data_IF_738358160771
#
_entry.id   IF_738358160771
#
_cell.length_a   1.000
_cell.length_b   1.000
_cell.length_c   1.000
_cell.angle_alpha   90.00
_cell.angle_beta   90.00
_cell.angle_gamma   90.00
#
_symmetry.space_group_name_H-M   'P 1'
#
loop_
_entity.id
_entity.type
_entity.pdbx_description
1 polymer ?
#
# COMPACT_ATOMS: atom_id res chain seq x y z
N UNK A 1 25.04 31.89 17.85
CA UNK A 1 25.31 30.64 18.59
C UNK A 1 23.94 30.74 19.41
N UNK A 2 22.72 30.38 18.63
CA UNK A 2 21.66 30.63 19.26
C UNK A 2 21.11 29.44 19.71
N UNK A 3 20.15 29.69 20.89
CA UNK A 3 19.86 28.83 22.17
C UNK A 3 19.29 27.56 21.55
N UNK A 4 19.89 26.40 22.63
CA UNK A 4 19.52 25.15 22.76
C UNK A 4 17.84 25.50 23.86
N UNK A 5 16.58 25.88 22.96
CA UNK A 5 15.34 25.41 23.71
C UNK A 5 14.93 24.14 23.40
N UNK A 6 15.24 23.05 24.73
CA UNK A 6 15.04 22.05 24.88
C UNK A 6 13.17 21.69 24.22
N UNK A 7 13.43 21.50 23.16
CA UNK A 7 12.39 21.07 22.22
C UNK A 7 11.66 20.06 22.95
N UNK A 8 10.33 20.05 23.70
CA UNK A 8 9.70 19.12 24.30
C UNK A 8 9.36 17.94 23.88
N UNK A 9 9.43 16.62 24.06
CA UNK A 9 9.17 15.41 23.51
C UNK A 9 8.09 15.49 22.12
N UNK A 10 7.16 16.52 22.86
CA UNK A 10 5.97 16.31 22.00
C UNK A 10 6.55 17.83 20.58
N UNK A 11 7.24 18.51 20.64
CA UNK A 11 7.63 19.29 19.82
C UNK A 11 8.33 18.65 18.66
N UNK A 12 9.33 17.59 19.18
CA UNK A 12 10.23 16.72 18.07
C UNK A 12 9.19 15.72 17.47
N UNK A 13 8.19 15.13 18.13
CA UNK A 13 7.05 14.42 17.69
C UNK A 13 5.82 15.41 16.53
N UNK A 14 5.82 16.20 16.65
CA UNK A 14 5.41 17.37 15.54
C UNK A 14 6.07 17.07 14.65
N UNK A 15 7.31 17.26 14.48
CA UNK A 15 8.27 17.63 13.99
C UNK A 15 8.86 16.18 13.30
N UNK A 16 8.57 14.96 13.82
CA UNK A 16 8.52 13.84 12.80
C UNK A 16 7.44 14.01 12.13
N UNK A 17 6.05 13.81 12.40
CA UNK A 17 4.79 13.32 11.77
C UNK A 17 4.76 14.32 10.55
N UNK A 18 5.48 15.32 11.01
CA UNK A 18 5.04 16.83 10.14
C UNK A 18 6.09 16.32 8.92
N UNK A 19 6.76 15.23 8.63
CA UNK A 19 7.89 14.32 7.18
C UNK A 19 6.72 13.43 6.41
N UNK A 20 6.64 14.35 5.43
CA UNK A 20 5.01 14.17 4.46
C UNK A 20 5.12 12.58 4.35
N UNK A 21 6.39 11.69 3.91
CA UNK A 21 6.63 10.69 3.84
C UNK A 21 6.11 9.42 4.72
N UNK A 22 6.28 10.34 6.17
CA UNK A 22 5.89 9.17 7.39
C UNK A 22 3.97 9.27 7.36
N UNK A 23 3.89 10.58 7.37
CA UNK A 23 2.41 10.58 7.40
C UNK A 23 1.76 9.99 6.02
N UNK A 24 1.55 9.66 4.62
CA UNK A 24 1.42 9.08 3.74
C UNK A 24 1.89 7.78 3.32
N UNK A 25 2.69 6.92 4.29
CA UNK A 25 3.00 5.84 4.80
C UNK A 25 1.61 5.06 5.63
N UNK A 26 1.75 5.98 6.75
CA UNK A 26 0.78 5.88 8.14
C UNK A 26 -0.76 5.89 7.71
N UNK A 27 -1.28 6.63 6.54
CA UNK A 27 -2.43 7.01 6.30
C UNK A 27 -2.48 5.29 5.09
N UNK A 28 -1.58 5.26 4.62
CA UNK A 28 -1.95 3.87 3.57
C UNK A 28 -1.68 2.92 4.37
N UNK A 29 -1.28 2.48 5.66
CA UNK A 29 -1.64 1.16 6.09
C UNK A 29 -2.81 1.17 6.89
N UNK A 30 -3.44 2.41 7.73
CA UNK A 30 -4.82 2.65 8.44
C UNK A 30 -5.60 2.13 6.94
N UNK A 31 -5.42 2.42 6.04
CA UNK A 31 -6.54 2.35 4.92
C UNK A 31 -6.85 1.00 4.73
N UNK A 32 -5.41 0.01 4.72
CA UNK A 32 -5.36 -0.89 4.07
C UNK A 32 -5.77 -1.90 5.24
N UNK A 33 -5.45 -1.79 6.42
CA UNK A 33 -6.29 -2.67 7.02
C UNK A 33 -7.44 -2.44 7.90
N UNK A 34 -8.28 -1.08 7.49
CA UNK A 34 -9.49 -1.31 7.95
C UNK A 34 -10.23 -2.03 6.12
N UNK A 35 -9.68 -1.49 4.81
CA UNK A 35 -10.37 -2.21 4.03
C UNK A 35 -10.29 -3.74 3.73
N UNK A 36 -9.20 -4.88 4.25
CA UNK A 36 -8.59 -5.61 4.59
C UNK A 36 -9.95 -6.62 5.85
N UNK A 37 -10.30 -5.39 6.72
CA UNK A 37 -11.26 -6.07 7.51
C UNK A 37 -12.57 -6.06 6.97
N UNK A 38 -13.51 -5.21 6.32
CA UNK A 38 -14.34 -5.05 5.36
C UNK A 38 -14.58 -6.04 4.30
N UNK A 39 -13.12 -6.62 3.41
CA UNK A 39 -13.16 -7.93 2.67
C UNK A 39 -13.76 -9.37 3.69
N UNK A 40 -12.47 -9.16 4.74
CA UNK A 40 -12.44 -10.44 5.65
C UNK A 40 -14.31 -10.39 6.36
N UNK A 41 -15.07 -9.76 6.75
CA UNK A 41 -16.21 -9.26 7.22
C UNK A 41 -17.16 -10.02 6.17
N UNK A 42 -16.83 -9.56 5.00
CA UNK A 42 -17.98 -9.79 3.66
C UNK A 42 -17.59 -11.70 3.63
N UNK A 43 -16.74 -11.91 3.39
CA UNK A 43 -16.13 -13.31 3.30
C UNK A 43 -16.60 -13.93 4.62
N UNK A 44 -15.98 -13.91 5.80
CA UNK A 44 -16.73 -14.31 6.75
C UNK A 44 -17.95 -14.52 6.97
N UNK A 45 -18.88 -13.66 7.16
CA UNK A 45 -20.38 -13.29 7.30
C UNK A 45 -21.72 -13.89 5.79
N UNK A 46 -20.95 -13.70 5.30
CA UNK A 46 -21.92 -13.87 3.63
C UNK A 46 -21.04 -15.19 2.60
N UNK A 47 -20.11 -15.21 2.52
CA UNK A 47 -19.40 -16.17 1.64
C UNK A 47 -19.01 -17.25 2.20
N UNK A 48 -18.43 -17.36 3.63
CA UNK A 48 -18.28 -18.66 4.53
C UNK A 48 -19.86 -19.49 4.19
N UNK A 49 -20.96 -19.04 4.76
CA UNK A 49 -22.05 -19.18 5.33
C UNK A 49 -22.91 -20.03 3.94
N UNK A 50 -22.66 -19.39 2.69
CA UNK A 50 -22.76 -19.56 1.33
C UNK A 50 -22.21 -21.03 0.98
N UNK A 51 -21.51 -20.97 1.15
CA UNK A 51 -19.79 -21.99 0.55
C UNK A 51 -21.03 -23.31 1.65
N UNK A 52 -21.30 -23.21 2.89
CA UNK A 52 -21.47 -24.63 3.94
C UNK A 52 -23.14 -24.45 3.27
N UNK A 53 -24.00 -23.68 2.84
CA UNK A 53 -24.47 -24.46 2.74
C UNK A 53 -24.81 -24.93 1.36
N UNK A 54 -24.34 -24.47 0.45
CA UNK A 54 -24.16 -25.08 -0.86
C UNK A 54 -23.20 -26.28 -0.72
N UNK A 55 -22.07 -26.78 0.33
CA UNK A 55 -21.31 -27.65 0.44
C UNK A 55 -22.42 -28.95 0.99
N UNK A 56 -23.73 -29.08 1.14
CA UNK A 56 -24.52 -30.36 1.70
C UNK A 56 -24.76 -29.44 2.94
N UNK A 57 -25.53 -28.45 3.47
CA UNK A 57 -26.30 -27.90 4.66
C UNK A 57 -26.30 -28.36 5.22
N UNK A 58 -25.45 -27.68 6.71
CA UNK A 58 -25.91 -27.89 8.07
C UNK A 58 -24.23 -26.89 8.32
N UNK A 59 -24.72 -26.79 10.06
CA UNK A 59 -23.43 -26.37 10.44
C UNK A 59 -22.12 -27.27 11.10
N UNK A 60 -22.65 -28.75 10.46
CA UNK A 60 -21.76 -29.72 10.97
C UNK A 60 -20.98 -30.21 9.72
N UNK A 61 -21.23 -29.65 8.27
CA UNK A 61 -20.59 -30.68 7.38
C UNK A 61 -18.88 -29.78 7.31
N UNK A 62 -18.63 -28.44 7.60
CA UNK A 62 -17.15 -28.38 7.93
C UNK A 62 -16.77 -28.51 8.95
N UNK A 63 -17.43 -28.98 10.20
CA UNK A 63 -17.39 -29.86 11.78
C UNK A 63 -17.07 -31.73 11.07
N UNK A 64 -18.03 -31.90 10.13
CA UNK A 64 -18.05 -33.39 9.28
C UNK A 64 -16.63 -33.77 9.05
N UNK A 65 -15.69 -33.09 8.76
CA UNK A 65 -14.20 -33.47 8.48
C UNK A 65 -13.53 -33.28 9.57
N UNK A 66 -14.19 -32.91 10.46
CA UNK A 66 -13.16 -33.00 12.08
C UNK A 66 -13.20 -34.36 12.29
N UNK A 67 -11.87 -35.47 11.80
CA UNK A 67 -11.88 -36.20 12.52
C UNK A 67 -11.31 -36.34 13.64
N UNK A 68 -11.77 -36.44 14.62
CA UNK A 68 -11.96 -36.49 15.85
C UNK A 68 -10.56 -37.92 16.42
N UNK A 69 -9.40 -37.34 15.80
CA UNK A 69 -8.57 -37.99 16.20
C UNK A 69 -8.20 -38.17 17.84
N UNK A 70 -8.69 -37.68 18.98
CA UNK A 70 -9.08 -37.94 20.13
C UNK A 70 -9.83 -37.10 21.07
N UNK A 71 -10.23 -37.00 22.16
CA UNK A 71 -11.59 -36.18 22.46
C UNK A 71 -11.15 -34.64 22.52
N UNK A 72 -10.15 -34.41 22.33
CA UNK A 72 -9.71 -32.44 23.05
C UNK A 72 -8.80 -32.16 21.53
N UNK A 73 -9.00 -32.57 20.36
CA UNK A 73 -8.47 -32.33 18.89
C UNK A 73 -9.00 -32.80 18.11
N UNK A 74 -9.40 -31.41 17.39
CA UNK A 74 -10.39 -31.65 16.58
C UNK A 74 -9.23 -31.14 15.44
N UNK A 75 -9.30 -31.91 13.94
CA UNK A 75 -8.99 -30.93 12.85
C UNK A 75 -9.88 -30.44 12.18
N UNK A 76 -10.08 -29.11 12.40
CA UNK A 76 -10.67 -28.75 11.21
C UNK A 76 -10.51 -28.39 9.86
N UNK A 77 -10.62 -29.27 8.75
CA UNK A 77 -10.41 -28.93 7.85
C UNK A 77 -11.14 -28.18 7.02
N UNK A 78 -12.37 -27.64 7.41
CA UNK A 78 -13.74 -26.97 6.88
C UNK A 78 -13.07 -25.14 7.12
N UNK A 79 -12.32 -24.78 8.39
CA UNK A 79 -11.73 -23.76 8.21
C UNK A 79 -10.16 -23.39 7.58
N UNK A 80 -9.67 -24.35 7.17
CA UNK A 80 -8.44 -24.32 6.56
C UNK A 80 -9.07 -24.04 5.23
N UNK A 81 -9.79 -24.79 4.25
CA UNK A 81 -10.94 -24.31 3.49
C UNK A 81 -11.47 -23.37 3.43
N UNK A 82 -12.10 -22.82 4.36
CA UNK A 82 -12.64 -21.38 4.39
C UNK A 82 -11.35 -20.26 4.73
N UNK A 83 -9.89 -20.46 5.04
CA UNK A 83 -8.81 -19.46 4.84
C UNK A 83 -8.49 -19.10 3.51
N UNK A 84 -8.51 -20.29 2.42
CA UNK A 84 -8.08 -20.39 1.10
C UNK A 84 -9.17 -19.83 0.52
N UNK A 85 -10.48 -19.89 0.37
CA UNK A 85 -11.41 -19.34 -0.11
C UNK A 85 -11.13 -17.71 0.37
N UNK A 86 -10.97 -17.14 1.25
CA UNK A 86 -10.60 -15.98 1.89
C UNK A 86 -9.74 -15.11 1.27
N UNK A 87 -8.22 -15.95 1.59
CA UNK A 87 -6.87 -15.41 0.71
C UNK A 87 -7.12 -15.21 -0.75
N UNK A 88 -8.26 -16.24 -1.82
CA UNK A 88 -8.64 -15.98 -3.05
C UNK A 88 -9.36 -14.78 -3.12
N UNK A 89 -10.18 -14.58 -2.17
CA UNK A 89 -11.13 -13.28 -2.90
C UNK A 89 -10.33 -12.07 -2.39
N UNK A 90 -9.83 -11.98 -1.29
CA UNK A 90 -9.10 -10.47 -1.33
C UNK A 90 -8.06 -10.72 -2.27
N UNK A 91 -7.26 -11.61 -2.85
CA UNK A 91 -6.72 -11.23 -3.55
C UNK A 91 -7.12 -10.66 -4.96
N UNK A 92 -8.50 -11.14 -5.39
CA UNK A 92 -9.70 -11.37 -6.51
C UNK A 92 -9.71 -9.56 -6.53
N UNK A 93 -10.29 -9.19 -5.44
CA UNK A 93 -10.70 -8.24 -4.93
C UNK A 93 -9.28 -7.18 -5.23
N UNK A 94 -8.32 -7.22 -4.57
CA UNK A 94 -7.35 -6.42 -4.66
C UNK A 94 -6.54 -6.64 -6.06
N UNK A 95 -6.71 -7.44 -7.11
CA UNK A 95 -6.76 -7.51 -8.52
C UNK A 95 -7.47 -6.75 -9.09
N UNK A 96 -8.67 -6.62 -8.61
CA UNK A 96 -10.15 -5.76 -9.65
C UNK A 96 -9.73 -4.07 -9.39
N UNK A 97 -9.54 -3.84 -7.65
CA UNK A 97 -9.30 -2.78 -7.52
C UNK A 97 -8.19 -2.09 -8.28
N UNK A 98 -6.84 -2.90 -8.63
CA UNK A 98 -5.53 -2.56 -9.11
C UNK A 98 -6.02 -2.45 -11.04
N UNK A 99 -6.62 -3.09 -11.08
CA UNK A 99 -7.09 -3.67 -12.62
C UNK A 99 -8.02 -2.22 -13.22
N UNK A 100 -8.89 -1.84 -11.64
CA UNK A 100 -9.90 -0.57 -12.06
C UNK A 100 -8.94 0.97 -11.79
N UNK A 101 -8.10 0.45 -11.16
CA UNK A 101 -7.29 2.08 -11.32
C UNK A 101 -6.12 2.16 -12.85
N UNK A 102 -5.33 1.03 -12.49
CA UNK A 102 -4.96 1.09 -14.04
C UNK A 102 -5.78 1.14 -15.38
N UNK A 103 -6.87 1.04 -15.14
CA UNK A 103 -7.69 0.78 -16.25
C UNK A 103 -8.08 2.17 -16.36
N UNK A 104 -8.92 3.10 -14.93
CA UNK A 104 -8.79 4.46 -14.67
C UNK A 104 -8.06 5.23 -14.91
N UNK A 105 -6.81 4.65 -15.06
CA UNK A 105 -5.76 5.91 -15.56
C UNK A 105 -5.14 5.43 -16.90
N UNK A 106 -5.34 4.24 -17.58
CA UNK A 106 -5.46 4.38 -19.19
C UNK A 106 -6.37 5.14 -19.79
N UNK A 107 -7.64 4.94 -19.48
CA UNK A 107 -8.53 6.02 -19.68
C UNK A 107 -8.52 6.84 -20.18
N UNK A 108 -8.49 7.89 -18.64
CA UNK A 108 -7.79 8.88 -18.58
C UNK A 108 -6.43 9.74 -18.94
N UNK A 109 -5.46 8.91 -18.97
CA UNK A 109 -4.75 9.17 -20.76
C UNK A 109 -4.57 8.95 -21.65
N UNK A 110 -6.00 8.37 -22.15
CA UNK A 110 -6.51 8.27 -23.57
C UNK A 110 -7.50 9.13 -23.93
N UNK A 111 -8.42 9.73 -22.59
CA UNK A 111 -9.24 10.71 -23.15
C UNK A 111 -8.70 11.88 -22.65
N UNK A 112 -7.86 12.64 -21.77
CA UNK A 112 -7.31 13.62 -21.30
C UNK A 112 -5.59 13.17 -21.82
N UNK A 113 -5.59 14.19 -22.97
CA UNK A 113 -4.26 14.37 -23.54
C UNK A 113 -3.66 15.27 -22.64
N UNK A 114 -2.60 14.76 -21.76
CA UNK A 114 -1.95 15.78 -20.41
C UNK A 114 -2.59 16.47 -19.33
N UNK A 115 -3.05 15.33 -18.30
CA UNK A 115 -4.09 15.54 -17.33
C UNK A 115 -4.22 14.22 -16.21
N UNK A 116 -2.73 13.80 -15.78
CA UNK A 116 -2.71 12.92 -14.70
C UNK A 116 -1.70 13.71 -13.86
N UNK A 117 -1.43 14.82 -12.98
CA UNK A 117 -1.10 15.60 -12.12
C UNK A 117 -1.32 15.43 -10.88
N UNK A 118 -1.36 14.44 -10.77
CA UNK A 118 -1.73 14.06 -9.34
C UNK A 118 -1.12 13.29 -8.40
N UNK A 119 -0.44 12.80 -8.62
CA UNK A 119 0.94 11.15 -8.01
C UNK A 119 2.31 11.90 -8.84
N UNK A 120 2.45 13.40 -8.89
CA UNK A 120 4.32 13.91 -8.98
C UNK A 120 4.63 14.01 -7.76
N UNK A 121 4.88 12.64 -7.30
CA UNK A 121 6.29 12.53 -6.70
C UNK A 121 7.47 13.33 -7.33
N UNK A 122 8.00 14.50 -6.83
CA UNK A 122 8.80 15.83 -7.45
C UNK A 122 10.23 14.77 -7.46
N UNK A 123 10.47 13.77 -8.32
CA UNK A 123 11.53 12.98 -9.01
C UNK A 123 13.07 13.87 -8.34
N UNK A 124 14.08 13.92 -7.48
CA UNK A 124 14.54 14.68 -6.95
C UNK A 124 15.75 15.07 -8.66
N UNK A 125 16.33 15.95 -8.77
CA UNK A 125 17.02 16.16 -9.54
C UNK A 125 18.44 15.70 -10.05
N UNK A 126 18.55 14.30 -10.69
CA UNK A 126 19.81 13.77 -11.04
C UNK A 126 20.71 14.63 -11.69
N UNK A 127 22.17 14.58 -10.97
CA UNK A 127 23.64 15.13 -11.67
C UNK A 127 23.60 14.22 -13.19
N UNK A 128 23.80 15.27 -14.32
CA UNK A 128 23.90 14.90 -15.68
C UNK A 128 25.37 14.28 -15.76
N UNK A 129 26.45 13.90 -14.62
CA UNK A 129 27.99 13.82 -14.90
C UNK A 129 27.67 12.38 -14.14
N UNK A 130 27.32 11.46 -12.64
CA UNK A 130 27.03 10.49 -11.92
C UNK A 130 25.74 9.61 -11.47
N UNK A 131 24.73 10.52 -12.68
CA UNK A 131 23.16 10.24 -12.36
C UNK A 131 22.81 9.77 -11.06
N UNK A 132 23.84 10.50 -10.00
CA UNK A 132 23.01 10.20 -8.77
C UNK A 132 22.50 11.36 -7.84
N UNK A 133 21.15 11.27 -7.28
CA UNK A 133 20.27 12.40 -6.68
C UNK A 133 21.24 13.48 -6.11
N UNK A 134 20.83 14.55 -6.44
CA UNK A 134 21.48 16.41 -6.26
C UNK A 134 20.24 16.57 -5.42
N UNK A 135 20.67 17.35 -4.70
CA UNK A 135 19.47 18.60 -3.83
C UNK A 135 19.36 19.95 -4.96
N UNK A 136 17.89 20.14 -5.00
CA UNK A 136 17.84 21.35 -5.74
C UNK A 136 18.32 22.42 -5.48
N UNK A 137 18.93 23.26 -6.79
CA UNK A 137 19.57 24.30 -6.32
C UNK A 137 21.33 24.45 -6.43
N UNK A 138 21.41 22.84 -6.12
CA UNK A 138 23.14 22.84 -6.17
C UNK A 138 23.88 23.00 -7.43
N UNK A 139 24.80 23.92 -7.41
CA UNK A 139 25.72 24.35 -8.10
C UNK A 139 27.25 23.18 -8.50
N UNK A 140 27.02 22.20 -7.69
CA UNK A 140 28.26 21.33 -7.35
C UNK A 140 27.55 19.88 -6.96
N UNK A 141 27.67 19.14 -7.58
CA UNK A 141 27.58 17.93 -7.36
C UNK A 141 28.45 17.52 -6.24
N UNK A 142 27.59 16.26 -4.94
CA UNK A 142 28.43 16.02 -3.76
C UNK A 142 29.41 14.61 -3.86
N UNK A 143 28.97 13.76 -5.05
CA UNK A 143 29.08 12.90 -5.18
C UNK A 143 30.50 12.89 -6.31
N UNK A 144 30.45 13.78 -7.25
CA UNK A 144 31.01 13.42 -8.33
C UNK A 144 31.88 14.89 -8.74
N UNK A 145 31.74 16.07 -7.71
CA UNK A 145 32.39 16.98 -7.83
C UNK A 145 31.92 17.84 -9.33
N UNK A 146 31.18 17.08 -10.15
CA UNK A 146 30.96 18.21 -11.14
C UNK A 146 30.45 19.66 -11.10
N UNK A 147 30.76 20.73 -11.53
CA UNK A 147 30.07 21.71 -11.65
C UNK A 147 29.41 21.99 -12.75
N UNK A 148 27.91 22.62 -12.36
CA UNK A 148 26.61 22.82 -13.54
C UNK A 148 26.84 24.28 -13.80
N UNK A 149 26.18 24.12 -14.94
CA UNK A 149 26.18 25.49 -15.63
C UNK A 149 24.78 26.16 -15.01
N UNK A 150 23.76 25.55 -14.85
CA UNK A 150 22.72 26.00 -14.62
C UNK A 150 22.39 24.79 -13.19
N UNK A 151 21.38 25.71 -12.24
CA UNK A 151 21.22 24.96 -10.77
C UNK A 151 20.71 23.84 -11.29
N UNK A 152 21.16 22.98 -10.29
CA UNK A 152 19.91 21.31 -10.57
C UNK A 152 18.74 21.86 -10.48
N UNK A 153 18.18 21.57 -11.75
CA UNK A 153 16.42 21.58 -11.11
C UNK A 153 16.04 20.14 -11.74
N UNK A 154 14.41 19.98 -11.22
CA UNK A 154 14.10 18.71 -11.42
C UNK A 154 13.93 18.84 -12.51
N UNK A 155 14.09 17.60 -12.88
CA UNK A 155 14.12 17.23 -14.64
C UNK A 155 12.58 16.68 -14.79
N UNK A 156 11.98 18.06 -16.03
CA UNK A 156 10.53 18.13 -16.38
C UNK A 156 10.08 16.50 -17.01
N UNK A 157 9.35 15.67 -16.51
CA UNK A 157 9.11 14.67 -16.95
C UNK A 157 8.87 14.66 -18.28
N UNK A 158 9.55 14.01 -19.09
CA UNK A 158 9.67 13.68 -20.53
C UNK A 158 8.29 13.30 -21.17
N UNK A 159 7.58 13.20 -22.08
CA UNK A 159 6.04 13.13 -22.23
C UNK A 159 5.89 11.96 -22.78
#
# INVERSE_FOLDING_TARGET
>A
MAGEEKKGIVAEFKEFIARGNVMDLAVGIIIGGAFTAIVTSLVDNIINPLITLAAGGGTDSLGALAIQVTPDVTLNFGNFIGAIINFLIIALVVFALIKAINGATATAKKLAGKADEEAAEEEPPTCPFCLEEVKEGAMRCPHCAGEFSEPAAPKPAEA
#
